data_IF_790879671141
#
_entry.id   IF_790879671141
#
_cell.length_a   1.000
_cell.length_b   1.000
_cell.length_c   1.000
_cell.angle_alpha   90.00
_cell.angle_beta   90.00
_cell.angle_gamma   90.00
#
_symmetry.space_group_name_H-M   'P 1'
#
loop_
_entity.id
_entity.type
_entity.pdbx_description
1 polymer ?
#
# COMPACT_ATOMS: atom_id res chain seq x y z
N UNK A 1 7.92 -41.06 -23.07
CA UNK A 1 7.16 -39.55 -23.46
C UNK A 1 6.16 -39.73 -22.09
N UNK A 2 5.62 -40.27 -21.64
CA UNK A 2 4.97 -39.96 -20.11
C UNK A 2 5.71 -39.55 -19.33
N UNK A 3 6.94 -39.58 -19.00
CA UNK A 3 7.72 -39.80 -17.81
C UNK A 3 8.39 -38.20 -17.75
N UNK A 4 8.87 -37.88 -19.01
CA UNK A 4 9.51 -36.71 -19.05
C UNK A 4 8.78 -35.99 -19.34
N UNK A 5 7.37 -35.82 -19.97
CA UNK A 5 6.58 -34.79 -19.47
C UNK A 5 6.02 -34.26 -18.34
N UNK A 6 5.86 -34.93 -17.35
CA UNK A 6 5.72 -35.36 -16.20
C UNK A 6 6.15 -34.50 -15.17
N UNK A 7 8.13 -34.52 -15.33
CA UNK A 7 9.02 -34.06 -14.98
C UNK A 7 9.20 -32.95 -15.41
N UNK A 8 8.86 -32.51 -15.87
CA UNK A 8 9.13 -31.26 -16.97
C UNK A 8 8.38 -30.47 -16.07
N UNK A 9 7.00 -30.90 -15.98
CA UNK A 9 6.12 -29.60 -15.00
C UNK A 9 6.03 -29.91 -13.81
N UNK A 10 6.63 -30.96 -13.14
CA UNK A 10 6.79 -30.90 -11.83
C UNK A 10 7.77 -29.59 -11.94
N UNK A 11 8.95 -29.48 -12.27
CA UNK A 11 10.13 -28.35 -12.16
C UNK A 11 9.61 -27.33 -12.66
N UNK A 12 8.78 -27.13 -13.30
CA UNK A 12 7.96 -25.94 -13.88
C UNK A 12 7.05 -25.42 -12.36
N UNK A 13 6.59 -26.28 -11.62
CA UNK A 13 5.38 -26.18 -10.75
C UNK A 13 6.42 -25.74 -9.28
N UNK A 14 7.85 -26.32 -9.16
CA UNK A 14 8.23 -26.42 -8.13
C UNK A 14 9.44 -24.48 -8.46
N UNK A 15 9.79 -24.77 -9.70
CA UNK A 15 10.17 -22.83 -10.08
C UNK A 15 9.34 -21.78 -10.06
N UNK A 16 8.40 -22.03 -10.61
CA UNK A 16 6.69 -21.06 -10.46
C UNK A 16 6.59 -20.94 -8.73
N UNK A 17 6.80 -21.65 -7.86
CA UNK A 17 6.19 -21.71 -6.48
C UNK A 17 7.76 -21.02 -5.67
N UNK A 18 8.85 -21.14 -6.20
CA UNK A 18 10.37 -20.60 -5.84
C UNK A 18 10.05 -18.97 -6.05
N UNK A 19 9.68 -18.90 -7.12
CA UNK A 19 10.05 -17.33 -8.14
C UNK A 19 8.63 -16.65 -7.05
N UNK A 20 7.06 -17.24 -6.94
CA UNK A 20 6.38 -16.43 -5.61
C UNK A 20 6.47 -16.75 -4.35
N UNK A 21 7.09 -16.99 -3.74
CA UNK A 21 7.80 -16.88 -2.62
C UNK A 21 8.64 -16.18 -2.09
N UNK A 22 9.97 -15.77 -3.45
CA UNK A 22 10.76 -14.74 -3.49
C UNK A 22 10.00 -13.24 -3.53
N UNK A 23 9.12 -13.62 -4.44
CA UNK A 23 8.31 -12.44 -4.88
C UNK A 23 7.69 -12.00 -3.53
N UNK A 24 6.79 -12.80 -2.87
CA UNK A 24 6.28 -12.48 -1.33
C UNK A 24 6.91 -12.30 -0.69
N UNK A 25 8.01 -12.55 -0.60
CA UNK A 25 8.87 -12.07 0.49
C UNK A 25 10.16 -11.12 0.49
N UNK A 26 10.17 -10.59 -0.76
CA UNK A 26 10.76 -9.27 -1.72
C UNK A 26 9.57 -8.39 -1.24
N UNK A 27 10.32 -7.10 -1.09
CA UNK A 27 9.65 -5.49 -0.31
C UNK A 27 10.50 -4.21 -1.03
N UNK A 28 9.86 -3.07 -1.42
CA UNK A 28 10.69 -1.70 -1.40
C UNK A 28 11.55 -1.66 -0.79
N UNK A 29 12.32 -0.73 -0.65
CA UNK A 29 12.86 0.12 0.23
C UNK A 29 12.34 0.88 0.91
N UNK A 30 12.14 1.24 2.68
CA UNK A 30 11.25 1.96 3.41
C UNK A 30 11.62 3.32 2.79
N UNK A 31 13.08 3.81 2.31
CA UNK A 31 12.63 4.91 1.65
C UNK A 31 11.97 5.09 0.61
N UNK A 32 12.15 4.86 -0.32
CA UNK A 32 11.30 4.63 -1.34
C UNK A 32 9.61 4.62 -1.02
N UNK A 33 8.81 3.63 0.04
CA UNK A 33 7.76 3.56 0.49
C UNK A 33 7.58 4.86 0.76
N UNK A 34 8.25 5.59 1.65
CA UNK A 34 8.17 7.01 2.41
C UNK A 34 7.93 8.20 1.38
N UNK A 35 8.87 7.74 0.51
CA UNK A 35 8.65 8.88 -0.53
C UNK A 35 7.15 8.91 -0.70
N UNK A 36 6.92 7.93 -0.97
CA UNK A 36 5.31 7.76 -2.44
C UNK A 36 4.33 7.99 -1.13
N UNK A 37 4.75 7.94 0.10
CA UNK A 37 3.79 8.14 1.28
C UNK A 37 3.44 9.84 1.21
N UNK A 38 4.94 10.36 1.32
CA UNK A 38 4.96 11.95 1.47
C UNK A 38 4.35 12.63 -0.01
N UNK A 39 4.60 11.62 -0.95
CA UNK A 39 3.91 12.50 -1.93
C UNK A 39 2.36 12.84 -2.06
N UNK A 40 1.46 11.82 -1.34
CA UNK A 40 0.23 11.43 -1.08
C UNK A 40 -0.07 12.57 0.02
N UNK A 41 0.54 12.23 1.13
CA UNK A 41 -0.09 14.11 1.69
C UNK A 41 0.37 15.26 1.54
N UNK A 42 1.09 14.89 0.52
CA UNK A 42 1.43 16.76 0.17
C UNK A 42 -0.25 16.79 -0.85
N UNK A 43 -0.26 15.85 -1.36
CA UNK A 43 -1.65 16.05 -2.30
C UNK A 43 -2.84 16.39 -1.85
N UNK A 44 -2.68 15.40 -0.26
CA UNK A 44 -3.65 15.63 0.89
C UNK A 44 -3.58 17.06 1.39
N UNK A 45 -2.82 17.51 2.12
CA UNK A 45 -2.32 18.99 2.19
C UNK A 45 -2.40 20.21 1.27
N UNK A 46 -2.54 19.84 -0.07
CA UNK A 46 -2.78 20.87 -0.96
C UNK A 46 -4.53 21.13 -0.87
N UNK A 47 -5.40 20.15 -0.88
CA UNK A 47 -6.54 19.54 -0.88
C UNK A 47 -6.95 20.16 -0.01
N UNK A 48 -6.51 19.82 1.52
CA UNK A 48 -7.08 21.04 2.65
C UNK A 48 -7.10 21.71 2.29
N UNK A 49 -5.68 23.00 2.19
CA UNK A 49 -5.06 24.22 1.71
C UNK A 49 -6.30 25.02 1.12
N UNK A 50 -6.74 24.47 -0.23
CA UNK A 50 -7.69 24.84 -0.74
C UNK A 50 -9.17 24.78 -0.49
N UNK A 51 -9.69 23.62 0.04
CA UNK A 51 -10.95 23.69 0.46
C UNK A 51 -11.25 24.02 1.69
N UNK A 52 -9.97 24.18 2.77
CA UNK A 52 -10.06 24.33 4.12
C UNK A 52 -10.17 23.03 4.63
N UNK A 53 -10.85 21.84 4.53
CA UNK A 53 -11.21 20.25 4.86
C UNK A 53 -10.44 19.50 4.30
N UNK A 54 -10.22 18.85 4.23
CA UNK A 54 -9.77 17.22 4.06
C UNK A 54 -10.87 16.47 3.13
N UNK A 55 -10.52 15.61 2.16
CA UNK A 55 -11.64 15.37 1.14
C UNK A 55 -12.27 13.95 1.74
N UNK A 56 -13.61 14.04 1.45
CA UNK A 56 -14.40 13.08 1.95
C UNK A 56 -13.95 11.61 2.19
N UNK A 57 -13.80 11.46 0.61
CA UNK A 57 -12.96 10.70 -0.07
C UNK A 57 -11.67 10.67 -0.71
N UNK A 58 -10.69 9.29 -0.59
CA UNK A 58 -9.43 9.51 -0.94
C UNK A 58 -9.14 10.02 -2.84
N UNK A 59 -10.61 9.52 -3.03
CA UNK A 59 -10.73 9.46 -5.25
C UNK A 59 -11.21 11.26 -5.33
N UNK A 60 -11.46 11.65 -4.13
CA UNK A 60 -11.53 13.34 -4.48
C UNK A 60 -10.14 14.15 -4.86
N UNK A 61 -8.95 13.22 -4.32
CA UNK A 61 -7.92 14.05 -5.00
C UNK A 61 -7.35 13.74 -6.13
N UNK A 62 -7.50 12.05 -6.72
CA UNK A 62 -7.53 11.83 -7.93
C UNK A 62 -8.79 12.74 -9.07
N UNK A 63 -9.68 12.87 -8.95
CA UNK A 63 -10.78 13.76 -9.46
C UNK A 63 -10.58 15.37 -9.62
N UNK A 64 -10.05 15.86 -8.74
CA UNK A 64 -9.20 17.18 -9.00
C UNK A 64 -7.87 17.16 -9.26
N UNK A 65 -6.72 16.69 -9.70
CA UNK A 65 -6.19 16.33 -10.31
C UNK A 65 -5.01 16.66 -9.25
N UNK A 66 -5.28 16.52 -7.63
CA UNK A 66 -4.09 16.88 -7.00
C UNK A 66 -2.96 15.77 -6.76
N UNK A 67 -3.66 14.23 -7.43
CA UNK A 67 -2.89 13.07 -7.19
C UNK A 67 -3.10 12.70 -8.51
N UNK A 68 -2.15 12.12 -9.57
CA UNK A 68 -2.53 11.40 -11.15
C UNK A 68 -3.17 10.13 -10.58
N UNK A 69 -2.59 9.33 -9.56
CA UNK A 69 -2.31 7.88 -9.30
C UNK A 69 -2.31 7.87 -7.85
N UNK A 70 -2.64 6.77 -7.28
CA UNK A 70 -2.30 6.19 -5.85
C UNK A 70 -1.15 5.58 -6.21
N UNK A 71 0.49 5.76 -5.71
CA UNK A 71 1.36 5.05 -6.42
C UNK A 71 1.22 3.82 -5.44
N UNK A 72 2.02 2.89 -6.29
CA UNK A 72 1.81 1.52 -6.16
C UNK A 72 2.88 1.30 -4.73
N UNK A 73 2.71 0.45 -3.80
CA UNK A 73 3.72 -0.15 -2.96
C UNK A 73 3.85 -1.60 -3.01
N UNK A 74 5.39 -2.33 -2.55
CA UNK A 74 5.31 -3.40 -2.60
C UNK A 74 6.16 -3.88 -0.92
N UNK A 75 5.31 -4.27 -0.15
CA UNK A 75 5.87 -4.65 1.10
C UNK A 75 6.26 -5.77 1.40
N UNK A 76 6.90 -5.98 2.10
CA UNK A 76 7.87 -7.58 2.47
C UNK A 76 6.34 -8.41 3.20
N UNK A 77 5.74 -9.44 2.56
CA UNK A 77 4.81 -10.83 2.75
C UNK A 77 3.37 -10.03 2.20
N UNK A 78 3.60 -8.52 1.16
CA UNK A 78 2.05 -8.28 1.07
C UNK A 78 2.76 -8.62 -0.54
N UNK A 79 1.20 -8.34 -1.50
CA UNK A 79 1.56 -8.26 -2.87
C UNK A 79 1.41 -6.42 -3.19
N UNK A 80 2.19 -6.21 -4.26
CA UNK A 80 2.04 -5.18 -4.61
C UNK A 80 0.49 -4.59 -4.74
N UNK A 81 0.43 -3.44 -4.08
CA UNK A 81 -0.97 -2.66 -4.28
C UNK A 81 -0.72 -1.34 -4.51
N UNK A 82 -1.54 -0.73 -4.99
CA UNK A 82 -1.93 0.85 -5.49
C UNK A 82 -3.11 1.29 -4.72
N UNK A 83 -3.78 0.30 -4.74
CA UNK A 83 -5.12 1.12 -3.76
C UNK A 83 -4.56 1.36 -2.34
N UNK A 84 -6.26 2.88 -2.20
CA UNK A 84 -6.51 3.38 -1.33
C UNK A 84 -7.72 3.22 -0.57
N UNK A 85 -7.67 2.19 0.70
CA UNK A 85 -8.75 2.03 1.44
C UNK A 85 -9.74 3.35 2.22
N UNK A 86 -10.98 4.00 2.11
CA UNK A 86 -11.06 4.24 2.88
C UNK A 86 -11.60 3.83 4.36
N UNK A 87 -11.85 4.40 5.10
CA UNK A 87 -11.85 3.66 6.51
C UNK A 87 -12.68 5.01 7.51
N UNK A 88 -13.50 4.58 8.40
CA UNK A 88 -14.32 4.98 9.24
C UNK A 88 -13.26 5.32 10.02
N UNK A 89 -12.06 4.85 10.35
CA UNK A 89 -11.30 5.27 11.93
C UNK A 89 -9.94 4.19 11.58
N UNK A 90 -8.94 4.72 12.16
CA UNK A 90 -7.37 4.30 11.76
C UNK A 90 -7.96 2.84 12.48
N UNK A 91 -7.43 1.65 11.09
CA UNK A 91 -7.67 0.23 12.11
C UNK A 91 -6.48 -0.36 11.12
N UNK A 92 -5.37 -1.46 11.15
CA UNK A 92 -4.38 -1.96 10.76
C UNK A 92 -4.85 -3.46 10.22
N UNK A 93 -5.71 -3.62 9.21
CA UNK A 93 -5.89 -4.81 9.15
C UNK A 93 -5.09 -5.50 8.13
N UNK A 94 -3.85 -5.38 7.76
CA UNK A 94 -2.31 -5.86 7.59
C UNK A 94 -2.56 -6.33 6.24
N UNK A 95 -3.18 -4.94 5.46
CA UNK A 95 -3.83 -5.10 3.76
C UNK A 95 -2.37 -5.25 2.87
N UNK A 96 -1.38 -4.73 3.09
CA UNK A 96 -0.18 -4.29 2.92
C UNK A 96 -0.26 -3.34 1.44
N UNK A 97 -1.56 -2.07 1.92
CA UNK A 97 -1.64 -1.00 0.88
C UNK A 97 -1.91 0.19 1.81
N UNK A 98 -2.24 1.35 1.32
CA UNK A 98 -2.67 2.61 1.74
C UNK A 98 -4.14 2.79 2.51
N UNK A 99 -4.22 3.14 3.41
CA UNK A 99 -5.88 3.50 4.22
C UNK A 99 -5.55 4.82 4.45
N UNK A 100 -6.98 5.32 3.99
CA UNK A 100 -7.04 6.93 4.62
C UNK A 100 -9.07 6.91 5.31
N UNK A 101 -8.49 7.91 6.41
CA UNK A 101 -9.01 7.96 7.24
C UNK A 101 -10.41 9.48 6.78
N UNK A 102 -11.32 8.39 6.19
CA UNK A 102 -12.07 9.38 5.60
C UNK A 102 -13.31 10.15 6.92
N UNK A 103 -13.75 10.16 7.93
CA UNK A 103 -14.85 10.08 8.41
C UNK A 103 -14.82 11.38 8.75
N UNK A 104 -15.54 12.38 9.15
CA UNK A 104 -15.18 13.84 9.77
C UNK A 104 -15.46 13.62 11.48
N UNK A 105 -15.66 12.54 11.67
CA UNK A 105 -16.22 12.46 13.18
C UNK A 105 -15.23 11.59 13.71
N UNK A 106 -13.90 11.11 13.06
CA UNK A 106 -12.55 10.84 13.77
C UNK A 106 -11.95 11.60 14.18
N UNK A 107 -10.92 12.29 15.25
CA UNK A 107 -9.63 13.28 15.41
C UNK A 107 -8.60 13.08 14.28
N UNK A 108 -8.55 11.53 13.74
CA UNK A 108 -7.54 11.66 12.54
C UNK A 108 -7.93 11.94 11.02
N UNK A 109 -9.56 12.48 11.59
CA UNK A 109 -9.65 12.69 9.50
C UNK A 109 -9.08 13.17 8.50
N UNK A 110 -8.54 12.58 7.63
CA UNK A 110 -7.31 13.63 6.41
C UNK A 110 -6.38 12.29 6.36
N UNK A 111 -6.24 11.67 8.08
CA UNK A 111 -5.25 10.81 7.96
C UNK A 111 -4.91 9.84 7.03
N UNK A 112 -3.41 9.70 6.13
CA UNK A 112 -3.21 9.08 5.00
C UNK A 112 -2.17 7.63 5.76
N UNK A 113 -2.62 6.48 6.55
CA UNK A 113 -1.06 5.69 6.34
C UNK A 113 -0.60 4.45 5.81
N UNK A 114 0.14 3.40 6.10
CA UNK A 114 0.05 2.17 5.63
C UNK A 114 -0.63 1.47 6.38
N UNK A 115 -1.72 0.40 6.06
CA UNK A 115 -2.00 -0.31 6.28
C UNK A 115 -1.39 -2.04 6.95
N UNK A 116 -0.33 -2.17 7.22
CA UNK A 116 0.18 -3.23 7.61
C UNK A 116 0.80 -2.99 9.03
N UNK A 117 0.70 -4.27 9.78
CA UNK A 117 0.81 -4.50 10.90
C UNK A 117 2.49 -5.26 11.29
N UNK A 118 3.35 -5.07 10.48
CA UNK A 118 4.72 -5.47 10.21
C UNK A 118 5.46 -4.57 10.35
N UNK A 119 7.01 -5.02 10.85
CA UNK A 119 8.25 -3.90 10.77
C UNK A 119 8.93 -3.25 9.46
N UNK A 120 9.73 -2.04 9.36
CA UNK A 120 10.69 -1.81 8.26
C UNK A 120 11.96 -2.28 8.70
N UNK A 121 12.64 -2.46 7.68
CA UNK A 121 14.08 -2.99 8.05
C UNK A 121 14.80 -2.14 9.49
N UNK A 122 14.29 -1.35 9.98
CA UNK A 122 14.55 -0.19 10.87
C UNK A 122 13.95 -0.43 12.38
N UNK A 123 12.88 -1.53 12.38
CA UNK A 123 12.29 -2.15 13.36
C UNK A 123 10.86 -1.06 13.90
N UNK A 124 10.51 -0.12 13.02
CA UNK A 124 9.11 0.64 12.94
C UNK A 124 8.18 0.17 12.30
N UNK A 125 7.10 0.42 12.70
CA UNK A 125 5.46 -0.24 12.39
C UNK A 125 5.69 0.46 10.80
N UNK A 126 5.26 -0.07 9.60
CA UNK A 126 4.51 0.36 8.68
C UNK A 126 3.50 1.65 9.00
N UNK A 127 2.81 1.03 9.75
CA UNK A 127 1.33 2.03 10.12
C UNK A 127 1.63 3.43 10.68
N UNK A 128 3.02 3.71 11.47
CA UNK A 128 3.51 4.32 12.33
C UNK A 128 4.49 5.49 11.47
N UNK A 129 4.50 5.23 9.85
CA UNK A 129 5.14 6.50 9.34
C UNK A 129 3.91 7.35 8.79
#
# INVERSE_FOLDING_TARGET
MKKTVSAVLTVCLAFGAALSARYYLSGMNAAEVIRKLSGIRMALALYTLEHKTAPAAFEDLLREGKLEAAPAIKLRRHFRRAAVRNTATFEIKDSGAWAYVNSPKDPRFGLVYIDCAHMDEKGRYWSDF
#
